data_IF_445691135236
#
_entry.id   IF_445691135236
#
_cell.length_a   1.000
_cell.length_b   1.000
_cell.length_c   1.000
_cell.angle_alpha   90.00
_cell.angle_beta   90.00
_cell.angle_gamma   90.00
#
_symmetry.space_group_name_H-M   'P 1'
#
loop_
_entity.id
_entity.type
_entity.pdbx_description
1 polymer ?
2 non-polymer ?
3 non-polymer ?
4 water ?
#
# COMPACT_ATOMS: atom_id res chain seq x y z
N UNK A 1 -24.10 -15.74 -4.09
CA UNK A 1 -23.05 -15.07 -3.27
C UNK A 1 -22.09 -14.28 -4.15
N UNK A 2 -20.99 -13.82 -3.56
CA UNK A 2 -19.97 -13.02 -4.22
C UNK A 2 -18.66 -13.09 -3.41
N UNK A 3 -17.58 -12.70 -4.05
CA UNK A 3 -16.28 -12.65 -3.37
C UNK A 3 -16.32 -11.38 -2.53
N UNK A 4 -16.26 -11.54 -1.22
CA UNK A 4 -16.33 -10.39 -0.34
C UNK A 4 -14.92 -9.82 -0.18
N UNK A 5 -14.80 -8.56 -0.54
CA UNK A 5 -13.52 -7.91 -0.51
C UNK A 5 -13.62 -6.76 0.49
N UNK A 6 -12.59 -6.67 1.33
CA UNK A 6 -12.57 -5.54 2.24
C UNK A 6 -11.19 -4.90 2.01
N UNK A 7 -11.26 -3.62 1.71
CA UNK A 7 -10.03 -2.92 1.37
C UNK A 7 -9.87 -1.75 2.35
N UNK A 8 -8.62 -1.59 2.80
CA UNK A 8 -8.37 -0.45 3.66
C UNK A 8 -7.78 0.70 2.84
N UNK A 9 -8.01 1.92 3.28
CA UNK A 9 -7.46 3.08 2.60
C UNK A 9 -8.06 3.28 1.23
N UNK A 10 -9.39 3.37 1.18
CA UNK A 10 -10.03 3.56 -0.13
C UNK A 10 -10.37 5.00 -0.45
N UNK A 11 -9.86 5.94 0.33
CA UNK A 11 -10.24 7.33 0.06
C UNK A 11 -9.66 7.84 -1.24
N UNK A 12 -8.55 7.26 -1.67
CA UNK A 12 -7.93 7.73 -2.89
C UNK A 12 -6.98 6.66 -3.42
N UNK A 13 -6.34 7.03 -4.51
CA UNK A 13 -5.32 6.20 -5.11
C UNK A 13 -5.74 4.78 -5.37
N UNK A 14 -4.78 3.90 -5.09
CA UNK A 14 -4.98 2.48 -5.38
C UNK A 14 -6.22 1.91 -4.74
N UNK A 15 -6.42 2.19 -3.46
CA UNK A 15 -7.53 1.63 -2.73
C UNK A 15 -8.85 2.06 -3.38
N UNK A 16 -8.94 3.34 -3.67
CA UNK A 16 -10.19 3.84 -4.29
C UNK A 16 -10.41 3.14 -5.61
N UNK A 17 -9.36 3.15 -6.45
CA UNK A 17 -9.49 2.57 -7.78
C UNK A 17 -9.76 1.08 -7.71
N UNK A 18 -9.11 0.39 -6.78
CA UNK A 18 -9.33 -1.03 -6.66
C UNK A 18 -10.76 -1.32 -6.23
N UNK A 19 -11.21 -0.58 -5.22
CA UNK A 19 -12.57 -0.78 -4.73
C UNK A 19 -13.59 -0.68 -5.87
N UNK A 20 -13.46 0.39 -6.65
CA UNK A 20 -14.44 0.60 -7.72
C UNK A 20 -14.20 -0.36 -8.87
N UNK A 21 -12.92 -0.69 -9.11
CA UNK A 21 -12.67 -1.70 -10.14
C UNK A 21 -13.38 -3.00 -9.78
N UNK A 22 -13.22 -3.41 -8.51
CA UNK A 22 -13.85 -4.64 -8.09
C UNK A 22 -15.37 -4.55 -8.08
N UNK A 23 -15.85 -3.44 -7.55
CA UNK A 23 -17.30 -3.29 -7.37
C UNK A 23 -17.97 -3.22 -8.73
N UNK A 24 -17.29 -2.61 -9.70
CA UNK A 24 -17.87 -2.44 -11.02
C UNK A 24 -17.51 -3.59 -11.96
N UNK A 25 -16.83 -4.61 -11.45
CA UNK A 25 -16.45 -5.73 -12.31
C UNK A 25 -17.71 -6.19 -13.05
N UNK A 26 -17.62 -6.30 -14.36
CA UNK A 26 -18.73 -6.75 -15.17
C UNK A 26 -19.37 -8.03 -14.66
N UNK A 27 -18.60 -8.98 -14.15
CA UNK A 27 -19.11 -10.22 -13.61
C UNK A 27 -19.90 -10.02 -12.33
N UNK A 28 -19.77 -8.89 -11.65
CA UNK A 28 -20.46 -8.62 -10.40
C UNK A 28 -20.14 -9.71 -9.38
N UNK A 29 -18.91 -10.19 -9.42
CA UNK A 29 -18.45 -11.28 -8.59
C UNK A 29 -17.97 -10.75 -7.24
N UNK A 30 -17.77 -9.44 -7.16
CA UNK A 30 -17.26 -8.88 -5.93
C UNK A 30 -18.25 -7.99 -5.19
N UNK A 31 -18.12 -8.17 -3.89
CA UNK A 31 -18.86 -7.35 -2.95
C UNK A 31 -17.74 -6.61 -2.20
N UNK A 32 -17.74 -5.30 -2.38
CA UNK A 32 -16.62 -4.57 -1.80
C UNK A 32 -16.99 -3.69 -0.63
N UNK A 33 -16.18 -3.93 0.40
CA UNK A 33 -16.26 -3.06 1.56
C UNK A 33 -15.07 -2.11 1.38
N UNK A 34 -15.36 -0.96 0.83
CA UNK A 34 -14.30 0.02 0.62
C UNK A 34 -14.21 0.79 1.94
N UNK A 35 -13.14 0.52 2.69
CA UNK A 35 -13.07 1.16 3.99
C UNK A 35 -12.11 2.33 3.91
N UNK A 36 -12.46 3.32 4.72
CA UNK A 36 -11.74 4.59 4.67
C UNK A 36 -11.45 5.00 6.11
N UNK A 37 -10.33 5.69 6.27
CA UNK A 37 -10.01 6.13 7.63
C UNK A 37 -11.08 7.08 8.13
N UNK A 38 -11.47 7.99 7.22
CA UNK A 38 -12.47 8.98 7.57
C UNK A 38 -13.55 8.89 6.50
N UNK A 39 -14.79 8.61 6.90
CA UNK A 39 -15.86 8.55 5.91
C UNK A 39 -16.08 9.84 5.17
N UNK A 40 -15.65 10.99 5.70
CA UNK A 40 -15.78 12.26 5.01
C UNK A 40 -14.98 12.29 3.70
N UNK A 41 -14.07 11.35 3.51
CA UNK A 41 -13.30 11.32 2.28
C UNK A 41 -13.88 10.33 1.28
N UNK A 42 -15.07 9.80 1.50
CA UNK A 42 -15.63 8.81 0.60
C UNK A 42 -16.22 9.37 -0.68
N UNK A 43 -16.20 10.68 -0.85
CA UNK A 43 -16.79 11.30 -2.02
C UNK A 43 -16.17 10.81 -3.30
N UNK A 44 -14.84 10.84 -3.41
CA UNK A 44 -14.23 10.44 -4.68
C UNK A 44 -14.54 8.98 -4.97
N UNK A 45 -14.57 8.18 -3.91
CA UNK A 45 -14.93 6.78 -4.06
C UNK A 45 -16.32 6.63 -4.65
N UNK A 46 -17.31 7.38 -4.14
CA UNK A 46 -18.64 7.30 -4.70
C UNK A 46 -18.73 7.92 -6.09
N UNK A 47 -17.93 8.94 -6.31
CA UNK A 47 -17.91 9.57 -7.64
C UNK A 47 -17.37 8.55 -8.64
N UNK A 48 -16.28 7.89 -8.23
CA UNK A 48 -15.67 6.88 -9.08
C UNK A 48 -16.60 5.68 -9.25
N UNK A 49 -17.25 5.28 -8.17
CA UNK A 49 -18.17 4.16 -8.20
C UNK A 49 -19.29 4.41 -9.21
N UNK A 50 -19.85 5.60 -9.13
CA UNK A 50 -20.93 5.99 -10.03
C UNK A 50 -20.44 6.07 -11.47
N UNK A 51 -19.21 6.54 -11.65
CA UNK A 51 -18.60 6.66 -12.97
C UNK A 51 -18.47 5.29 -13.63
N UNK A 52 -18.18 4.29 -12.80
CA UNK A 52 -18.05 2.92 -13.26
C UNK A 52 -19.34 2.14 -13.15
N UNK A 53 -20.43 2.81 -12.78
CA UNK A 53 -21.73 2.18 -12.66
C UNK A 53 -21.68 0.97 -11.75
N UNK A 54 -21.03 1.12 -10.59
CA UNK A 54 -21.01 0.02 -9.64
C UNK A 54 -22.47 -0.25 -9.23
N UNK A 55 -22.91 -1.47 -9.42
CA UNK A 55 -24.28 -1.81 -9.06
C UNK A 55 -24.51 -1.53 -7.59
N UNK A 56 -25.73 -1.13 -7.25
CA UNK A 56 -26.10 -0.87 -5.86
C UNK A 56 -25.82 -2.11 -5.04
N UNK A 57 -25.09 -1.96 -3.94
CA UNK A 57 -24.78 -3.08 -3.07
C UNK A 57 -23.47 -3.75 -3.44
N UNK A 58 -22.84 -3.33 -4.53
CA UNK A 58 -21.56 -3.93 -4.91
C UNK A 58 -20.46 -3.28 -4.09
N UNK A 59 -20.77 -2.07 -3.63
CA UNK A 59 -19.79 -1.28 -2.92
C UNK A 59 -20.43 -0.63 -1.71
N UNK A 60 -19.76 -0.84 -0.59
CA UNK A 60 -20.25 -0.30 0.67
C UNK A 60 -19.01 0.31 1.33
N UNK A 61 -19.20 1.49 1.89
CA UNK A 61 -18.09 2.12 2.57
C UNK A 61 -18.27 1.91 4.06
N UNK A 62 -17.12 1.67 4.70
CA UNK A 62 -17.10 1.53 6.13
C UNK A 62 -15.95 2.44 6.58
N UNK A 63 -16.12 2.97 7.78
CA UNK A 63 -15.00 3.69 8.37
C UNK A 63 -14.10 2.58 8.92
N UNK A 64 -12.81 2.74 8.66
CA UNK A 64 -11.87 1.76 9.16
C UNK A 64 -10.54 2.48 9.20
N UNK A 65 -10.19 2.83 10.43
CA UNK A 65 -8.92 3.53 10.65
C UNK A 65 -8.02 2.41 11.13
N UNK A 66 -7.00 2.06 10.34
CA UNK A 66 -6.14 0.94 10.74
C UNK A 66 -5.29 1.24 11.95
N UNK A 67 -5.30 2.47 12.47
CA UNK A 67 -4.56 2.76 13.69
C UNK A 67 -5.36 2.29 14.91
N UNK A 68 -6.63 2.02 14.68
CA UNK A 68 -7.54 1.70 15.77
C UNK A 68 -8.11 0.32 15.63
N UNK A 69 -7.68 -0.60 16.50
CA UNK A 69 -8.16 -1.96 16.45
C UNK A 69 -9.67 -2.03 16.67
N UNK A 70 -10.21 -1.06 17.40
CA UNK A 70 -11.65 -1.01 17.60
C UNK A 70 -12.34 -0.71 16.27
N UNK A 71 -11.72 0.19 15.51
CA UNK A 71 -12.29 0.55 14.20
C UNK A 71 -12.21 -0.66 13.29
N UNK A 72 -11.07 -1.35 13.33
CA UNK A 72 -10.86 -2.56 12.55
C UNK A 72 -11.95 -3.56 12.92
N UNK A 73 -12.09 -3.79 14.23
CA UNK A 73 -13.08 -4.76 14.68
C UNK A 73 -14.49 -4.33 14.31
N UNK A 74 -14.79 -3.04 14.42
CA UNK A 74 -16.14 -2.57 14.09
C UNK A 74 -16.43 -2.77 12.61
N UNK A 75 -15.43 -2.50 11.77
CA UNK A 75 -15.62 -2.68 10.33
C UNK A 75 -15.83 -4.15 10.02
N UNK A 76 -15.05 -5.02 10.63
CA UNK A 76 -15.13 -6.46 10.45
C UNK A 76 -16.53 -6.95 10.80
N UNK A 77 -17.07 -6.40 11.89
CA UNK A 77 -18.42 -6.73 12.32
C UNK A 77 -19.46 -6.27 11.31
N UNK A 78 -19.17 -5.23 10.54
CA UNK A 78 -20.07 -4.70 9.53
C UNK A 78 -20.08 -5.52 8.26
N UNK A 79 -19.17 -6.48 8.14
CA UNK A 79 -19.16 -7.34 6.96
C UNK A 79 -20.34 -8.31 7.15
N UNK A 80 -21.47 -7.95 6.57
CA UNK A 80 -22.71 -8.71 6.73
C UNK A 80 -22.61 -10.15 6.28
N UNK A 81 -21.79 -10.44 5.29
CA UNK A 81 -21.57 -11.80 4.80
C UNK A 81 -20.91 -12.68 5.85
N UNK A 82 -20.28 -12.09 6.86
CA UNK A 82 -19.65 -12.81 7.95
C UNK A 82 -18.37 -13.48 7.50
N UNK A 83 -17.78 -12.95 6.42
CA UNK A 83 -16.57 -13.49 5.89
C UNK A 83 -15.97 -12.45 4.92
N UNK A 84 -14.67 -12.52 4.84
CA UNK A 84 -13.92 -11.67 3.90
C UNK A 84 -13.11 -12.65 3.07
N UNK A 85 -13.39 -12.66 1.77
CA UNK A 85 -12.67 -13.58 0.90
C UNK A 85 -11.34 -12.95 0.52
N UNK A 86 -11.39 -11.63 0.36
CA UNK A 86 -10.20 -10.91 -0.07
C UNK A 86 -10.01 -9.70 0.83
N UNK A 87 -8.90 -9.69 1.54
CA UNK A 87 -8.62 -8.58 2.42
C UNK A 87 -7.48 -7.81 1.75
N UNK A 88 -7.73 -6.54 1.52
CA UNK A 88 -6.69 -5.75 0.86
C UNK A 88 -6.22 -4.70 1.85
N UNK A 89 -4.99 -4.90 2.29
CA UNK A 89 -4.38 -3.99 3.25
C UNK A 89 -3.63 -2.96 2.40
N UNK A 90 -4.30 -1.82 2.25
CA UNK A 90 -3.75 -0.78 1.40
C UNK A 90 -3.57 0.51 2.16
N UNK A 91 -4.19 0.61 3.34
CA UNK A 91 -4.04 1.82 4.13
C UNK A 91 -2.56 2.12 4.29
N UNK A 92 -2.23 3.39 4.06
CA UNK A 92 -0.80 3.68 4.22
C UNK A 92 -0.61 5.18 4.32
N UNK A 93 0.57 5.48 4.84
CA UNK A 93 1.04 6.83 4.95
C UNK A 93 2.40 6.92 4.27
N UNK A 94 2.66 8.12 3.76
CA UNK A 94 3.98 8.35 3.18
C UNK A 94 4.67 9.26 4.22
N UNK A 95 5.97 9.36 4.05
CA UNK A 95 6.71 10.26 4.93
C UNK A 95 8.00 10.52 4.18
N UNK A 96 8.13 11.77 3.77
CA UNK A 96 9.28 12.10 2.95
C UNK A 96 10.03 13.24 3.59
N UNK A 97 11.35 13.10 3.63
CA UNK A 97 12.13 14.23 4.16
C UNK A 97 13.35 13.68 4.86
N UNK A 98 14.26 14.60 5.16
CA UNK A 98 15.46 14.25 5.91
C UNK A 98 14.97 13.57 7.18
N UNK A 99 15.60 12.44 7.52
CA UNK A 99 15.18 11.75 8.73
C UNK A 99 15.06 12.67 9.94
N UNK A 100 16.04 13.52 10.19
CA UNK A 100 16.05 14.43 11.32
C UNK A 100 15.01 15.52 11.25
N UNK A 101 14.40 15.74 10.09
CA UNK A 101 13.34 16.72 9.93
C UNK A 101 11.97 16.09 10.16
N UNK A 102 11.92 14.76 10.26
CA UNK A 102 10.63 14.10 10.45
C UNK A 102 10.22 14.15 11.91
N UNK A 103 8.97 14.50 12.12
CA UNK A 103 8.45 14.53 13.48
C UNK A 103 8.42 13.10 13.99
N UNK A 104 8.68 12.96 15.27
CA UNK A 104 8.66 11.66 15.91
C UNK A 104 7.29 11.01 15.76
N UNK A 105 6.25 11.82 15.95
CA UNK A 105 4.88 11.35 15.82
C UNK A 105 4.61 10.90 14.39
N UNK A 106 5.13 11.67 13.43
CA UNK A 106 4.94 11.34 12.02
C UNK A 106 5.60 9.99 11.75
N UNK A 107 6.82 9.84 12.27
CA UNK A 107 7.51 8.56 12.07
C UNK A 107 6.69 7.43 12.67
N UNK A 108 6.29 7.59 13.93
CA UNK A 108 5.50 6.58 14.62
C UNK A 108 4.22 6.27 13.86
N UNK A 109 3.58 7.33 13.37
CA UNK A 109 2.33 7.17 12.65
C UNK A 109 2.50 6.33 11.41
N UNK A 110 3.61 6.54 10.70
CA UNK A 110 3.85 5.79 9.46
C UNK A 110 3.98 4.31 9.81
N UNK A 111 4.73 4.01 10.88
CA UNK A 111 4.86 2.61 11.24
C UNK A 111 3.54 2.07 11.75
N UNK A 112 2.83 2.91 12.51
CA UNK A 112 1.56 2.47 13.07
C UNK A 112 0.54 2.17 11.99
N UNK A 113 0.48 3.08 11.01
CA UNK A 113 -0.51 2.86 9.96
C UNK A 113 -0.06 1.75 9.03
N UNK A 114 1.17 1.91 8.51
CA UNK A 114 1.62 1.00 7.47
C UNK A 114 1.88 -0.41 7.95
N UNK A 115 2.51 -0.46 9.12
CA UNK A 115 2.87 -1.79 9.63
C UNK A 115 1.89 -2.28 10.67
N UNK A 116 1.78 -1.55 11.79
CA UNK A 116 0.89 -2.07 12.83
C UNK A 116 -0.54 -2.15 12.33
N UNK A 117 -0.95 -1.18 11.50
CA UNK A 117 -2.29 -1.16 10.95
C UNK A 117 -2.57 -2.42 10.14
N UNK A 118 -1.56 -2.81 9.34
CA UNK A 118 -1.68 -4.04 8.57
C UNK A 118 -1.71 -5.23 9.50
N UNK A 119 -0.85 -5.19 10.52
CA UNK A 119 -0.92 -6.27 11.52
C UNK A 119 -2.32 -6.33 12.11
N UNK A 120 -2.86 -5.17 12.51
CA UNK A 120 -4.21 -5.19 13.07
C UNK A 120 -5.19 -5.81 12.10
N UNK A 121 -5.10 -5.45 10.82
CA UNK A 121 -6.02 -6.03 9.84
C UNK A 121 -5.84 -7.54 9.83
N UNK A 122 -4.58 -7.99 9.77
CA UNK A 122 -4.34 -9.41 9.69
C UNK A 122 -4.80 -10.11 10.96
N UNK A 123 -4.58 -9.46 12.11
CA UNK A 123 -5.01 -10.13 13.34
C UNK A 123 -6.52 -10.28 13.33
N UNK A 124 -7.21 -9.25 12.84
CA UNK A 124 -8.65 -9.24 12.83
C UNK A 124 -9.24 -10.22 11.82
N UNK A 125 -8.63 -10.34 10.64
CA UNK A 125 -9.22 -11.14 9.59
C UNK A 125 -8.55 -12.44 9.26
N UNK A 126 -7.27 -12.62 9.61
CA UNK A 126 -6.59 -13.87 9.31
C UNK A 126 -7.22 -15.06 9.99
N UNK A 127 -7.54 -14.97 11.27
CA UNK A 127 -8.09 -16.12 11.99
C UNK A 127 -9.25 -16.77 11.25
N UNK A 128 -10.23 -16.00 10.82
CA UNK A 128 -11.37 -16.55 10.09
C UNK A 128 -10.91 -17.21 8.80
N UNK A 129 -9.96 -16.57 8.09
CA UNK A 129 -9.47 -17.18 6.87
C UNK A 129 -8.81 -18.52 7.15
N UNK A 130 -7.95 -18.54 8.16
CA UNK A 130 -7.29 -19.79 8.52
C UNK A 130 -8.34 -20.83 8.89
N UNK A 131 -9.36 -20.41 9.61
CA UNK A 131 -10.44 -21.31 10.02
C UNK A 131 -11.16 -21.88 8.81
N UNK A 132 -11.46 -21.02 7.84
CA UNK A 132 -12.14 -21.44 6.62
C UNK A 132 -11.23 -22.22 5.69
N UNK A 133 -9.93 -21.97 5.82
CA UNK A 133 -8.93 -22.59 4.95
C UNK A 133 -8.98 -21.88 3.61
N UNK A 134 -9.40 -20.61 3.64
CA UNK A 134 -9.48 -19.85 2.40
C UNK A 134 -9.46 -18.36 2.72
N UNK A 135 -8.98 -17.62 1.73
CA UNK A 135 -8.94 -16.16 1.91
C UNK A 135 -7.68 -15.68 1.20
N UNK A 136 -7.84 -14.49 0.64
CA UNK A 136 -6.72 -13.88 -0.06
C UNK A 136 -6.47 -12.57 0.69
N UNK A 137 -5.19 -12.36 0.96
CA UNK A 137 -4.83 -11.10 1.57
C UNK A 137 -3.85 -10.43 0.61
N UNK A 138 -4.25 -9.25 0.17
CA UNK A 138 -3.38 -8.50 -0.71
C UNK A 138 -2.89 -7.28 0.06
N UNK A 139 -1.59 -7.08 0.01
CA UNK A 139 -1.03 -5.96 0.76
C UNK A 139 -0.36 -5.05 -0.25
N UNK A 140 -0.74 -3.78 -0.18
CA UNK A 140 -0.11 -2.85 -1.10
C UNK A 140 1.33 -2.66 -0.63
N UNK A 141 2.21 -3.08 -1.51
CA UNK A 141 3.63 -2.96 -1.23
C UNK A 141 4.14 -1.84 -2.14
N UNK A 142 5.46 -1.68 -2.03
CA UNK A 142 6.07 -0.63 -2.84
C UNK A 142 7.44 -1.17 -3.20
N UNK A 143 7.96 -0.63 -4.29
CA UNK A 143 9.35 -0.93 -4.63
C UNK A 143 10.21 -0.35 -3.52
N UNK A 144 9.72 0.68 -2.83
CA UNK A 144 10.41 1.26 -1.70
C UNK A 144 10.42 0.32 -0.49
N UNK A 145 9.72 -0.80 -0.57
CA UNK A 145 9.74 -1.82 0.45
C UNK A 145 10.80 -2.87 0.08
N UNK A 146 11.36 -2.71 -1.11
CA UNK A 146 12.33 -3.63 -1.65
C UNK A 146 13.71 -3.02 -1.78
N UNK A 147 13.74 -1.70 -1.75
CA UNK A 147 15.03 -1.03 -1.87
C UNK A 147 14.87 0.34 -1.22
N UNK A 148 15.93 0.76 -0.56
CA UNK A 148 15.87 2.00 0.21
C UNK A 148 15.98 3.20 -0.72
N UNK A 149 15.23 4.21 -0.33
CA UNK A 149 15.21 5.46 -1.10
C UNK A 149 15.55 6.56 -0.12
N UNK A 150 16.51 7.38 -0.52
CA UNK A 150 16.93 8.48 0.35
C UNK A 150 15.71 9.34 0.57
N UNK A 151 15.62 9.89 1.77
CA UNK A 151 14.55 10.76 2.20
C UNK A 151 13.21 10.06 2.36
N UNK A 152 13.22 8.75 2.21
CA UNK A 152 12.03 7.94 2.41
C UNK A 152 12.40 6.87 3.43
N UNK A 153 13.34 7.20 4.30
CA UNK A 153 13.85 6.25 5.27
C UNK A 153 12.75 5.56 6.04
N UNK A 154 11.82 6.37 6.52
CA UNK A 154 10.76 5.78 7.35
C UNK A 154 9.72 5.10 6.50
N UNK A 155 9.41 5.75 5.36
CA UNK A 155 8.45 5.16 4.45
C UNK A 155 8.97 3.79 4.03
N UNK A 156 10.24 3.79 3.59
CA UNK A 156 10.82 2.51 3.16
C UNK A 156 10.87 1.55 4.33
N UNK A 157 11.25 2.08 5.50
CA UNK A 157 11.28 1.18 6.67
C UNK A 157 9.93 0.50 6.79
N UNK A 158 8.85 1.28 6.66
CA UNK A 158 7.52 0.70 6.80
C UNK A 158 7.18 -0.28 5.71
N UNK A 159 7.62 0.01 4.48
CA UNK A 159 7.27 -0.87 3.36
C UNK A 159 8.12 -2.12 3.43
N UNK A 160 9.36 -1.94 3.88
CA UNK A 160 10.24 -3.10 4.06
C UNK A 160 9.62 -3.93 5.18
N UNK A 161 9.13 -3.25 6.20
CA UNK A 161 8.48 -3.96 7.32
C UNK A 161 7.34 -4.80 6.79
N UNK A 162 6.56 -4.27 5.85
CA UNK A 162 5.48 -5.06 5.28
C UNK A 162 6.01 -6.29 4.56
N UNK A 163 7.15 -6.15 3.89
CA UNK A 163 7.75 -7.30 3.24
C UNK A 163 8.03 -8.37 4.29
N UNK A 164 8.69 -7.95 5.39
CA UNK A 164 9.06 -8.93 6.40
C UNK A 164 7.79 -9.52 7.03
N UNK A 165 6.84 -8.64 7.29
CA UNK A 165 5.59 -9.11 7.87
C UNK A 165 4.90 -10.15 7.00
N UNK A 166 4.71 -9.77 5.73
CA UNK A 166 3.99 -10.66 4.83
C UNK A 166 4.75 -11.91 4.47
N UNK A 167 6.07 -11.75 4.31
CA UNK A 167 6.84 -12.94 3.96
C UNK A 167 6.82 -13.95 5.08
N UNK A 168 6.98 -13.44 6.30
CA UNK A 168 6.92 -14.27 7.49
C UNK A 168 5.58 -14.97 7.59
N UNK A 169 4.52 -14.20 7.34
CA UNK A 169 3.19 -14.81 7.38
C UNK A 169 3.01 -15.83 6.27
N UNK A 170 3.52 -15.47 5.10
CA UNK A 170 3.35 -16.34 3.94
C UNK A 170 3.97 -17.71 4.18
N UNK A 171 5.12 -17.72 4.86
CA UNK A 171 5.76 -19.01 5.14
C UNK A 171 4.84 -19.88 5.98
N UNK A 172 4.16 -19.24 6.93
CA UNK A 172 3.25 -19.99 7.77
C UNK A 172 1.97 -20.36 7.04
N UNK A 173 1.38 -19.36 6.35
CA UNK A 173 0.10 -19.55 5.73
C UNK A 173 0.03 -20.48 4.55
N UNK A 174 1.14 -20.89 4.00
CA UNK A 174 1.25 -21.74 2.85
C UNK A 174 0.26 -22.89 2.86
N UNK A 175 0.26 -23.74 3.89
CA UNK A 175 -0.64 -24.86 3.96
C UNK A 175 -2.03 -24.56 4.49
N UNK A 176 -2.31 -23.33 4.89
CA UNK A 176 -3.61 -22.97 5.42
C UNK A 176 -4.64 -22.68 4.34
N UNK A 177 -4.20 -22.49 3.10
CA UNK A 177 -5.11 -22.17 2.01
C UNK A 177 -5.40 -20.66 2.01
N UNK A 178 -4.66 -19.93 2.82
CA UNK A 178 -4.82 -18.48 2.93
C UNK A 178 -3.64 -17.91 2.17
N UNK A 179 -3.96 -17.09 1.17
CA UNK A 179 -2.93 -16.59 0.28
C UNK A 179 -2.65 -15.14 0.57
N UNK A 180 -1.40 -14.87 0.86
CA UNK A 180 -1.00 -13.50 1.15
C UNK A 180 -0.08 -13.04 0.03
N UNK A 181 -0.39 -11.88 -0.52
CA UNK A 181 0.44 -11.37 -1.59
C UNK A 181 0.64 -9.88 -1.39
N UNK A 182 1.84 -9.47 -1.72
CA UNK A 182 2.19 -8.06 -1.73
C UNK A 182 2.12 -7.60 -3.18
N UNK A 183 1.48 -6.47 -3.36
CA UNK A 183 1.39 -5.90 -4.70
C UNK A 183 2.43 -4.79 -4.68
N UNK A 184 3.58 -5.12 -5.30
CA UNK A 184 4.71 -4.18 -5.25
C UNK A 184 4.52 -3.10 -6.32
N UNK A 185 4.14 -1.94 -5.81
CA UNK A 185 3.87 -0.85 -6.72
C UNK A 185 5.09 0.03 -6.87
N UNK A 186 5.22 0.54 -8.09
CA UNK A 186 6.20 1.60 -8.32
C UNK A 186 5.43 2.90 -8.06
N UNK A 187 5.93 3.98 -8.63
CA UNK A 187 5.23 5.25 -8.54
C UNK A 187 3.89 5.07 -9.24
N UNK A 188 2.88 5.61 -8.58
CA UNK A 188 1.53 5.52 -9.13
C UNK A 188 0.97 6.93 -9.21
N UNK A 189 0.31 7.25 -10.30
CA UNK A 189 -0.32 8.56 -10.43
C UNK A 189 -1.50 8.65 -9.48
N UNK A 190 -1.35 9.33 -8.36
CA UNK A 190 -2.39 9.48 -7.35
C UNK A 190 -2.15 10.82 -6.63
N UNK A 191 -3.09 11.75 -6.74
CA UNK A 191 -2.97 13.04 -6.07
C UNK A 191 -3.67 12.94 -4.71
N UNK A 192 -2.92 12.51 -3.70
CA UNK A 192 -3.49 12.33 -2.36
C UNK A 192 -2.54 12.66 -1.23
N UNK A 193 -3.05 13.44 -0.28
CA UNK A 193 -2.34 13.84 0.90
C UNK A 193 -0.82 13.74 0.79
N UNK A 194 -0.17 13.32 1.88
CA UNK A 194 1.28 13.22 1.99
C UNK A 194 1.96 14.57 2.04
N UNK A 195 1.33 15.64 1.59
CA UNK A 195 1.79 17.01 1.59
C UNK A 195 1.78 17.62 2.98
N UNK A 196 1.67 16.81 4.02
CA UNK A 196 1.77 17.11 5.41
C UNK A 196 3.26 17.05 5.80
N UNK A 197 4.08 16.60 4.85
CA UNK A 197 5.51 16.52 4.95
C UNK A 197 6.08 17.71 5.73
N UNK A 198 6.06 18.86 5.06
CA UNK A 198 6.59 20.09 5.65
C UNK A 198 7.15 20.99 4.55
N UNK A 199 6.80 22.27 4.62
CA UNK A 199 7.28 23.24 3.64
C UNK A 199 8.80 23.22 3.62
N UNK A 200 9.40 23.67 2.53
CA UNK A 200 10.85 23.76 2.42
C UNK A 200 11.45 24.44 3.63
N UNK A 201 10.86 25.55 4.06
CA UNK A 201 11.25 26.34 5.21
C UNK A 201 11.37 25.47 6.46
N UNK A 202 10.28 24.79 6.84
CA UNK A 202 10.30 23.92 8.00
C UNK A 202 11.29 22.77 7.84
N UNK A 203 11.42 22.23 6.64
CA UNK A 203 12.36 21.16 6.39
C UNK A 203 13.79 21.67 6.58
N UNK A 204 14.09 22.79 5.92
CA UNK A 204 15.42 23.39 6.04
C UNK A 204 15.75 23.75 7.47
N UNK A 205 14.76 24.20 8.23
CA UNK A 205 14.89 24.52 9.63
C UNK A 205 15.17 23.29 10.50
N UNK A 206 14.90 22.10 10.00
CA UNK A 206 15.11 20.86 10.74
C UNK A 206 16.25 20.01 10.20
N UNK A 207 17.01 20.54 9.25
CA UNK A 207 18.13 19.76 8.72
C UNK A 207 19.24 20.71 8.29
N UNK A 208 20.33 20.15 7.79
CA UNK A 208 21.43 21.00 7.34
C UNK A 208 21.22 21.34 5.88
N UNK A 209 21.89 22.37 5.40
CA UNK A 209 21.73 22.86 4.03
C UNK A 209 22.14 21.81 3.02
N UNK A 210 23.10 20.95 3.31
CA UNK A 210 23.57 19.94 2.37
C UNK A 210 22.50 18.85 2.22
N UNK A 211 21.99 18.42 3.38
CA UNK A 211 20.90 17.44 3.33
C UNK A 211 19.71 18.02 2.59
N UNK A 212 19.42 19.29 2.89
CA UNK A 212 18.30 19.98 2.24
C UNK A 212 18.50 20.01 0.75
N UNK A 213 19.71 20.33 0.30
CA UNK A 213 20.07 20.33 -1.10
C UNK A 213 19.87 18.95 -1.71
N UNK A 214 20.32 17.92 -0.98
CA UNK A 214 20.13 16.56 -1.47
C UNK A 214 18.64 16.27 -1.56
N UNK A 215 17.87 16.76 -0.59
CA UNK A 215 16.43 16.52 -0.57
C UNK A 215 15.81 17.09 -1.84
N UNK A 216 16.22 18.32 -2.19
CA UNK A 216 15.77 18.91 -3.43
C UNK A 216 16.10 17.99 -4.59
N UNK A 217 17.35 17.53 -4.65
CA UNK A 217 17.80 16.66 -5.71
C UNK A 217 16.95 15.40 -5.79
N UNK A 218 16.69 14.83 -4.60
CA UNK A 218 15.83 13.65 -4.55
C UNK A 218 14.45 14.00 -5.10
N UNK A 219 13.89 15.12 -4.66
CA UNK A 219 12.56 15.53 -5.12
C UNK A 219 12.55 15.68 -6.63
N UNK A 220 13.58 16.32 -7.16
CA UNK A 220 13.69 16.50 -8.60
C UNK A 220 13.76 15.13 -9.28
N UNK A 221 14.56 14.24 -8.71
CA UNK A 221 14.71 12.89 -9.20
C UNK A 221 13.37 12.16 -9.15
N UNK A 222 12.72 12.25 -7.99
CA UNK A 222 11.43 11.58 -7.81
C UNK A 222 10.40 12.08 -8.82
N UNK A 223 10.37 13.39 -9.03
CA UNK A 223 9.46 13.97 -10.01
C UNK A 223 9.71 13.33 -11.37
N UNK A 224 10.99 13.17 -11.72
CA UNK A 224 11.33 12.56 -12.99
C UNK A 224 10.89 11.11 -13.06
N UNK A 225 11.13 10.39 -11.96
CA UNK A 225 10.72 8.99 -11.91
C UNK A 225 9.21 8.87 -12.08
N UNK A 226 8.45 9.72 -11.40
CA UNK A 226 7.00 9.70 -11.57
C UNK A 226 6.60 10.09 -12.98
N UNK A 227 7.21 11.17 -13.47
CA UNK A 227 6.90 11.64 -14.83
C UNK A 227 7.14 10.54 -15.85
N UNK A 228 8.16 9.72 -15.65
CA UNK A 228 8.52 8.66 -16.56
C UNK A 228 7.96 7.28 -16.24
N UNK A 229 7.69 6.99 -14.97
CA UNK A 229 7.29 5.63 -14.63
C UNK A 229 5.98 5.53 -13.88
N UNK A 230 5.39 6.66 -13.46
CA UNK A 230 4.16 6.53 -12.68
C UNK A 230 3.12 5.78 -13.51
N UNK A 231 2.52 4.80 -12.86
CA UNK A 231 1.47 4.03 -13.52
C UNK A 231 0.10 4.59 -13.11
N UNK A 232 -0.87 4.38 -13.98
CA UNK A 232 -2.24 4.78 -13.64
C UNK A 232 -2.67 3.82 -12.53
N UNK A 233 -3.51 4.28 -11.62
CA UNK A 233 -4.03 3.44 -10.55
C UNK A 233 -4.85 2.29 -11.12
N UNK A 234 -5.46 2.47 -12.29
CA UNK A 234 -6.23 1.39 -12.90
C UNK A 234 -5.33 0.22 -13.26
N UNK A 235 -4.13 0.52 -13.78
CA UNK A 235 -3.23 -0.54 -14.15
C UNK A 235 -2.75 -1.27 -12.89
N UNK A 236 -2.44 -0.47 -11.88
CA UNK A 236 -1.99 -1.04 -10.61
C UNK A 236 -3.11 -1.83 -9.95
N UNK A 237 -4.32 -1.25 -9.95
CA UNK A 237 -5.44 -1.97 -9.33
C UNK A 237 -5.62 -3.32 -9.99
N UNK A 238 -5.40 -3.38 -11.32
CA UNK A 238 -5.59 -4.61 -12.05
C UNK A 238 -4.63 -5.68 -11.59
N UNK A 239 -3.44 -5.27 -11.12
CA UNK A 239 -2.50 -6.25 -10.58
C UNK A 239 -3.08 -6.92 -9.34
N UNK A 240 -3.82 -6.16 -8.53
CA UNK A 240 -4.48 -6.77 -7.38
C UNK A 240 -5.49 -7.81 -7.87
N UNK A 241 -6.22 -7.43 -8.94
CA UNK A 241 -7.18 -8.36 -9.50
C UNK A 241 -6.49 -9.61 -9.97
N UNK A 242 -5.36 -9.42 -10.65
CA UNK A 242 -4.57 -10.54 -11.14
C UNK A 242 -4.15 -11.44 -10.00
N UNK A 243 -3.64 -10.83 -8.93
CA UNK A 243 -3.25 -11.61 -7.75
C UNK A 243 -4.46 -12.35 -7.19
N UNK A 244 -5.60 -11.68 -7.16
CA UNK A 244 -6.82 -12.28 -6.67
C UNK A 244 -7.30 -13.49 -7.45
N UNK A 245 -7.17 -13.40 -8.77
CA UNK A 245 -7.63 -14.46 -9.66
C UNK A 245 -6.66 -15.62 -9.73
N UNK A 246 -5.40 -15.39 -9.35
CA UNK A 246 -4.40 -16.44 -9.41
C UNK A 246 -4.80 -17.57 -8.48
N UNK A 247 -4.89 -18.80 -8.99
CA UNK A 247 -5.22 -19.96 -8.19
C UNK A 247 -4.15 -20.22 -7.14
N UNK A 248 -2.89 -19.98 -7.47
CA UNK A 248 -1.77 -20.12 -6.55
C UNK A 248 -0.97 -18.83 -6.55
N UNK A 249 -1.50 -17.82 -5.89
CA UNK A 249 -0.86 -16.51 -5.89
C UNK A 249 0.53 -16.56 -5.25
N UNK A 250 1.41 -15.79 -5.87
CA UNK A 250 2.77 -15.70 -5.33
C UNK A 250 2.73 -14.67 -4.22
N UNK A 251 3.82 -14.66 -3.46
CA UNK A 251 3.93 -13.70 -2.35
C UNK A 251 3.98 -12.29 -2.91
N UNK A 252 4.63 -12.12 -4.05
CA UNK A 252 4.72 -10.80 -4.62
C UNK A 252 4.28 -10.73 -6.07
N UNK A 253 3.61 -9.62 -6.33
CA UNK A 253 3.19 -9.26 -7.68
C UNK A 253 3.84 -7.88 -7.88
N UNK A 254 4.46 -7.68 -9.01
CA UNK A 254 5.05 -6.37 -9.29
C UNK A 254 4.10 -5.69 -10.28
N UNK A 255 3.88 -4.40 -10.03
CA UNK A 255 3.03 -3.67 -10.97
C UNK A 255 3.88 -3.26 -12.17
N UNK A 256 5.18 -3.30 -11.96
CA UNK A 256 6.13 -2.94 -12.99
C UNK A 256 7.41 -3.72 -12.75
N UNK A 257 8.12 -3.97 -13.85
CA UNK A 257 9.39 -4.68 -13.77
C UNK A 257 10.52 -3.68 -13.94
N UNK A 258 10.15 -2.41 -14.01
CA UNK A 258 11.08 -1.31 -14.22
C UNK A 258 12.22 -1.26 -13.21
N UNK A 259 11.93 -1.59 -11.96
CA UNK A 259 12.90 -1.55 -10.89
C UNK A 259 13.55 -2.86 -10.54
N UNK A 260 13.16 -3.95 -11.22
CA UNK A 260 13.74 -5.27 -11.00
C UNK A 260 15.26 -5.22 -11.10
N UNK A 261 15.80 -4.60 -12.14
CA UNK A 261 17.24 -4.44 -12.29
C UNK A 261 17.91 -3.83 -11.06
N UNK A 262 17.46 -2.66 -10.59
CA UNK A 262 18.01 -2.05 -9.38
C UNK A 262 17.89 -3.02 -8.21
N UNK A 263 16.75 -3.70 -8.15
CA UNK A 263 16.49 -4.70 -7.14
C UNK A 263 17.43 -5.88 -7.21
N UNK A 264 17.71 -6.38 -8.42
CA UNK A 264 18.62 -7.50 -8.62
C UNK A 264 19.98 -7.16 -8.03
N UNK A 265 20.39 -5.92 -8.22
CA UNK A 265 21.62 -5.37 -7.69
C UNK A 265 21.74 -5.52 -6.18
N UNK A 266 20.66 -5.45 -5.42
CA UNK A 266 20.74 -5.66 -3.98
C UNK A 266 21.19 -7.06 -3.60
N UNK A 267 20.70 -8.12 -4.27
CA UNK A 267 21.15 -9.45 -3.88
C UNK A 267 22.48 -9.82 -4.53
N UNK A 268 22.73 -9.24 -5.70
CA UNK A 268 24.02 -9.45 -6.35
C UNK A 268 25.12 -9.04 -5.36
N UNK A 269 24.82 -8.02 -4.55
CA UNK A 269 25.71 -7.56 -3.51
C UNK A 269 25.02 -7.43 -2.16
N UNK A 270 25.07 -8.47 -1.35
CA UNK A 270 24.50 -8.50 -0.01
C UNK A 270 25.13 -7.48 0.93
N UNK A 271 26.33 -7.00 0.63
CA UNK A 271 26.95 -5.95 1.44
C UNK A 271 26.17 -4.66 1.30
N UNK A 272 25.38 -4.53 0.23
CA UNK A 272 24.57 -3.40 -0.05
C UNK A 272 25.29 -2.25 -0.69
N UNK A 273 26.60 -2.34 -0.86
CA UNK A 273 27.41 -1.27 -1.41
C UNK A 273 27.03 -0.92 -2.83
N UNK A 274 26.77 -1.96 -3.63
CA UNK A 274 26.43 -1.73 -5.02
C UNK A 274 25.14 -0.94 -5.12
N UNK A 275 24.15 -1.40 -4.36
CA UNK A 275 22.88 -0.69 -4.40
C UNK A 275 23.05 0.74 -3.93
N UNK A 276 23.65 0.92 -2.74
CA UNK A 276 23.82 2.27 -2.20
C UNK A 276 24.51 3.20 -3.18
N UNK A 277 25.61 2.71 -3.75
CA UNK A 277 26.35 3.52 -4.72
C UNK A 277 25.51 3.80 -5.95
N UNK A 278 24.88 2.77 -6.50
CA UNK A 278 24.06 2.93 -7.70
C UNK A 278 22.89 3.87 -7.47
N UNK A 279 22.22 3.68 -6.32
CA UNK A 279 21.05 4.51 -6.04
C UNK A 279 21.46 5.93 -5.74
N UNK A 280 22.61 6.10 -5.07
CA UNK A 280 23.07 7.46 -4.79
C UNK A 280 23.27 8.18 -6.13
N UNK A 281 23.94 7.48 -7.04
CA UNK A 281 24.18 8.02 -8.38
C UNK A 281 22.87 8.20 -9.14
N UNK A 282 21.97 7.23 -9.00
CA UNK A 282 20.68 7.30 -9.67
C UNK A 282 19.91 8.53 -9.22
N UNK A 283 19.85 8.74 -7.91
CA UNK A 283 19.09 9.85 -7.35
C UNK A 283 19.82 11.18 -7.47
N UNK A 284 21.10 11.18 -7.10
CA UNK A 284 21.88 12.41 -7.07
C UNK A 284 22.76 12.59 -8.29
N UNK A 285 22.57 11.84 -9.36
CA UNK A 285 23.36 12.04 -10.56
C UNK A 285 24.75 11.45 -10.48
X LIG B 1 12.37 4.32 -7.78
X LIG B 1 13.71 4.58 -8.14
X LIG B 1 14.29 5.84 -7.89
X LIG B 1 15.51 6.06 -8.23
X LIG B 1 13.54 6.88 -7.27
X LIG B 1 12.19 6.65 -6.89
X LIG B 1 11.41 7.82 -6.21
X LIG B 1 9.83 7.58 -6.14
X LIG B 1 9.66 6.11 -5.63
X LIG B 1 10.13 5.10 -6.74
X LIG B 1 11.60 5.36 -7.14
X LIG B 1 9.95 3.62 -6.20
X LIG B 1 8.48 3.31 -5.76
X LIG B 1 7.91 4.35 -4.76
X LIG B 1 8.17 5.81 -5.27
X LIG B 1 7.51 6.78 -4.12
X LIG B 1 6.04 5.98 -4.16
X LIG B 1 6.34 4.45 -4.55
X LIG B 1 6.04 3.52 -3.55
X LIG B 1 8.62 4.21 -3.33
X LIG B 1 5.50 6.05 -2.77
X LIG B 1 5.25 7.46 -2.51
X LIG B 1 4.69 7.72 -1.10
X LIG B 1 3.22 7.46 -1.17
X LIG B 1 2.53 8.09 -0.04
X LIG B 1 1.08 7.85 -0.07
X LIG B 1 0.86 7.29 1.24
X LIG B 1 -0.64 7.00 1.29
X LIG B 1 -5.40 5.69 3.61
X LIG B 1 -5.31 6.96 2.83
X LIG B 1 -6.18 7.89 3.17
X LIG B 1 -5.36 6.41 1.48
X LIG B 1 -6.55 6.34 1.07
X LIG B 1 -4.72 5.04 1.54
X LIG B 1 -4.35 4.94 2.97
X LIG B 1 -3.36 4.77 0.82
X LIG B 1 -2.63 6.00 1.16
X LIG B 1 -1.16 5.70 0.91
X LIG B 1 -0.49 4.81 0.55
X LIG B 1 -6.70 4.06 8.23
X LIG B 1 -7.17 3.72 7.02
X LIG B 1 -6.76 4.20 5.85
X LIG B 1 -5.72 5.18 5.88
X LIG B 1 -5.15 5.60 7.18
X LIG B 1 -5.74 4.94 8.33
X LIG B 1 -5.18 5.36 9.56
X LIG B 1 -4.14 6.56 7.03
X LIG B 1 -4.16 6.66 5.64
X LIG B 1 -5.05 5.89 4.91
X LIG C 1 2.48 5.47 -5.54
X LIG C 1 3.47 6.61 -6.00
X LIG C 1 2.57 4.48 -4.58
X LIG C 1 3.45 3.52 -4.91
X LIG C 1 1.58 4.56 -3.88
X LIG C 1 0.27 5.16 -3.28
X LIG D 1 20.70 -7.51 0.01
X LIG D 1 21.33 -6.11 -0.45
X LIG D 1 20.63 -7.99 1.31
X LIG D 1 21.83 -8.28 1.82
X LIG D 1 19.47 -8.32 1.52
X LIG D 1 17.99 -7.83 1.47
X LIG E 1 14.77 -6.45 2.97
X LIG E 1 15.67 -7.33 3.94
X LIG E 1 14.55 -6.70 1.61
X LIG E 1 15.62 -7.25 1.03
X LIG E 1 13.54 -6.08 1.34
X LIG E 1 12.13 -5.76 1.93
#
# INVERSE_FOLDING_TARGET
ARTVVLITGCSSGIGLHLAVRLASDPSQSFKVYATLRDLKTQGRLWEAARALACPPGSLETLQLDVRDSKSVAAARERVTEGRVDVLVCNAGLGLLGPLEALGEDAVASVLDVNVVGTVRMLQAFLPDMKRRGSGRVLVTGSVGGLMGLPFNDVYCASKFALEGLCESLAVLLLPFGVHLSLIECGPVHTAFMEKVLGSPEEVLDRTDIHTFHRFYQYLAHSKQVFREAAQNPEEVAEVFLTALRAPKPTLRYFTTERFLPLLRMRLDDPSGSNYVTAMHREVFGDVPAKAEAGAEAGGGAGPGAEDEAGRSAVGDPELGDPPAAPQ
HYC C1 C2 C3 O3 C4 C5 C6 C7 C8 C9 C10 C11 C12 C13 C14 C15 C16 C17 O17 C18 C21 C22 C23 C24 C25 C26 C27 C28 C31 C32 O32 C33 O33 C34 O34 C35 O35 C36 O36 N41 C42 N43 C44 C45 C46 N46 N47 C48 N49
GOL C1 O1 C2 O2 C3 O3
GOL C1 O1 C2 O2 C3 O3
GOL C1 O1 C2 O2 C3 O3
#
